data_IF_808095197176
#
_entry.id   IF_808095197176
#
_cell.length_a   1.000
_cell.length_b   1.000
_cell.length_c   1.000
_cell.angle_alpha   90.00
_cell.angle_beta   90.00
_cell.angle_gamma   90.00
#
_symmetry.space_group_name_H-M   'P 1'
#
loop_
_entity.id
_entity.type
_entity.pdbx_description
1 polymer ?
#
# COMPACT_ATOMS: atom_id res chain seq x y z
N UNK A 1 -22.94 6.07 9.93
CA UNK A 1 -22.86 4.71 9.58
C UNK A 1 -22.76 3.27 9.91
N UNK A 2 -23.38 2.46 9.38
CA UNK A 2 -23.75 1.14 10.12
C UNK A 2 -22.28 0.84 10.67
N UNK A 3 -22.56 -0.27 11.35
CA UNK A 3 -21.59 -1.07 12.24
C UNK A 3 -20.96 -2.05 10.89
N UNK A 4 -21.58 -2.58 9.81
CA UNK A 4 -21.54 -3.12 8.93
C UNK A 4 -20.42 -2.74 7.48
N UNK A 5 -21.17 -1.36 7.29
CA UNK A 5 -20.26 -0.54 6.59
C UNK A 5 -19.36 -0.23 6.73
N UNK A 6 -18.56 0.16 8.47
CA UNK A 6 -17.42 0.33 9.33
C UNK A 6 -16.76 -1.44 9.03
N UNK A 7 -17.38 -2.48 8.98
CA UNK A 7 -16.39 -3.12 9.21
C UNK A 7 -16.06 -3.59 7.40
N UNK A 8 -16.92 -3.43 6.88
CA UNK A 8 -16.95 -3.91 4.92
C UNK A 8 -15.05 -3.01 4.69
N UNK A 9 -15.26 -1.73 5.20
CA UNK A 9 -14.38 -0.51 5.02
C UNK A 9 -13.11 -1.24 5.52
N UNK A 10 -12.96 -1.77 6.92
CA UNK A 10 -11.71 -2.01 7.46
C UNK A 10 -11.37 -3.52 6.44
N UNK A 11 -12.27 -4.12 6.57
CA UNK A 11 -11.90 -5.32 5.54
C UNK A 11 -11.11 -5.06 4.64
N UNK A 12 -11.32 -4.07 3.96
CA UNK A 12 -10.97 -3.58 2.38
C UNK A 12 -10.05 -3.27 2.45
N UNK A 13 -9.28 -2.48 3.51
CA UNK A 13 -7.95 -1.38 4.15
C UNK A 13 -7.16 -2.42 4.30
N UNK A 14 -7.35 -3.28 4.80
CA UNK A 14 -6.76 -4.83 5.72
C UNK A 14 -6.23 -5.16 4.49
N UNK A 15 -6.94 -5.64 3.46
CA UNK A 15 -6.29 -6.46 2.19
C UNK A 15 -5.27 -6.09 1.86
N UNK A 16 -5.56 -4.49 1.37
CA UNK A 16 -4.77 -3.73 0.60
C UNK A 16 -3.47 -3.30 1.42
N UNK A 17 -3.46 -3.37 2.49
CA UNK A 17 -2.64 -2.73 3.58
C UNK A 17 -1.33 -4.37 3.53
N UNK A 18 -1.91 -5.42 3.49
CA UNK A 18 -1.43 -6.75 3.77
C UNK A 18 -0.57 -6.87 2.32
N UNK A 19 -1.50 -7.11 0.98
CA UNK A 19 -0.70 -7.59 -0.10
C UNK A 19 0.00 -6.41 -0.45
N UNK A 20 0.12 -5.09 -0.30
CA UNK A 20 0.85 -4.09 -0.86
C UNK A 20 1.79 -4.52 -0.41
N UNK A 21 2.58 -4.68 1.16
CA UNK A 21 3.16 -4.82 1.82
C UNK A 21 3.84 -6.36 1.44
N UNK A 22 2.95 -7.35 0.90
CA UNK A 22 4.09 -8.93 0.42
C UNK A 22 4.53 -8.31 -1.05
N UNK A 23 3.70 -6.89 -1.98
CA UNK A 23 4.56 -7.11 -3.40
C UNK A 23 5.56 -6.08 -2.68
N UNK A 24 5.85 -5.35 -1.86
CA UNK A 24 6.99 -4.49 -1.54
C UNK A 24 8.31 -4.91 -0.97
N UNK A 25 7.68 -6.04 -0.21
CA UNK A 25 9.12 -7.14 0.06
C UNK A 25 9.30 -7.94 -1.07
N UNK A 26 8.56 -8.23 -2.16
CA UNK A 26 9.07 -9.21 -3.14
C UNK A 26 10.31 -7.99 -4.03
N UNK A 27 9.50 -6.86 -3.96
CA UNK A 27 10.69 -5.92 -4.92
C UNK A 27 11.59 -5.94 -4.46
N UNK A 28 11.36 -5.81 -3.14
CA UNK A 28 12.77 -5.03 -2.45
C UNK A 28 13.83 -6.33 -2.62
N UNK A 29 13.34 -7.60 -1.96
CA UNK A 29 14.07 -8.57 -2.50
C UNK A 29 14.58 -9.16 -3.95
N UNK A 30 13.40 -9.40 -4.95
CA UNK A 30 14.18 -9.41 -6.27
C UNK A 30 15.21 -8.57 -6.66
N UNK A 31 14.98 -7.24 -6.35
CA UNK A 31 16.35 -5.87 -6.50
C UNK A 31 17.50 -6.31 -5.58
N UNK A 32 17.65 -7.25 -4.57
CA UNK A 32 18.76 -7.30 -3.48
C UNK A 32 18.84 -5.99 -3.27
N UNK A 33 17.99 -5.29 -2.55
CA UNK A 33 17.87 -4.09 -2.20
C UNK A 33 18.49 -4.58 -0.46
N UNK A 34 19.38 -2.91 0.13
CA UNK A 34 19.84 -3.37 1.21
C UNK A 34 20.04 -2.72 2.16
N UNK A 35 20.28 -2.71 3.61
CA UNK A 35 20.19 -1.59 4.66
C UNK A 35 21.19 -0.30 4.19
N UNK A 36 20.08 0.73 4.28
CA UNK A 36 20.61 2.23 3.50
C UNK A 36 20.08 2.59 2.26
N UNK A 37 19.66 1.45 0.97
CA UNK A 37 18.64 1.88 -0.15
C UNK A 37 17.68 2.42 0.55
N UNK A 38 17.47 3.70 -0.05
CA UNK A 38 15.86 4.21 -0.29
C UNK A 38 15.09 4.28 -1.38
N UNK A 39 13.72 4.30 -1.47
CA UNK A 39 12.98 3.94 -2.62
C UNK A 39 11.27 4.96 -2.33
N UNK A 40 11.15 5.90 -3.26
CA UNK A 40 10.16 6.78 -3.38
C UNK A 40 8.87 5.76 -3.63
N UNK A 41 7.85 5.39 -3.08
CA UNK A 41 7.15 4.73 -3.51
C UNK A 41 5.57 5.44 -3.39
N UNK A 42 4.67 5.22 -4.33
CA UNK A 42 3.59 6.20 -4.83
C UNK A 42 2.11 4.77 -4.57
N UNK A 43 1.34 5.40 -3.65
CA UNK A 43 0.12 4.56 -4.32
C UNK A 43 -0.71 5.01 -4.61
N UNK A 44 -1.77 4.77 -5.55
CA UNK A 44 -3.11 5.46 -6.23
C UNK A 44 -4.40 4.28 -6.03
N UNK A 45 -5.30 5.10 -4.83
CA UNK A 45 -6.58 4.92 -4.67
C UNK A 45 -7.44 5.51 -5.65
N UNK A 46 -8.15 4.85 -6.68
CA UNK A 46 -9.21 5.07 -7.77
C UNK A 46 -10.34 4.51 -6.70
N UNK A 47 -11.67 4.90 -7.04
CA UNK A 47 -13.21 4.50 -7.27
C UNK A 47 -13.88 5.04 -8.40
N UNK A 48 -13.93 3.52 -9.03
CA UNK A 48 -14.96 4.11 -9.66
C UNK A 48 -16.27 4.78 -9.72
N UNK A 49 -16.81 5.85 -10.51
CA UNK A 49 -18.06 6.41 -9.95
C UNK A 49 -18.39 7.14 -9.14
N UNK A 50 -17.08 7.84 -8.31
CA UNK A 50 -17.09 8.49 -7.72
C UNK A 50 -16.09 9.55 -7.77
N UNK A 51 -15.48 9.74 -9.26
CA UNK A 51 -14.89 10.85 -9.84
C UNK A 51 -13.55 11.04 -9.21
N UNK A 52 -13.18 10.08 -7.74
CA UNK A 52 -12.16 10.03 -6.77
C UNK A 52 -10.96 8.98 -6.88
N UNK A 53 -9.70 10.28 -6.92
CA UNK A 53 -8.12 9.67 -6.79
C UNK A 53 -7.94 10.47 -5.58
N UNK A 54 -6.84 9.41 -4.72
CA UNK A 54 -5.97 9.97 -3.99
C UNK A 54 -4.53 9.01 -3.69
N UNK A 55 -3.64 10.00 -3.14
CA UNK A 55 -2.11 9.63 -3.50
C UNK A 55 -2.18 9.42 -2.30
N UNK A 56 -0.85 8.91 -2.01
CA UNK A 56 -0.05 8.69 -0.95
C UNK A 56 1.53 8.55 -1.30
N UNK A 57 2.10 9.24 -1.13
CA UNK A 57 3.46 9.07 -1.26
C UNK A 57 4.26 8.93 -0.22
N UNK A 58 5.37 8.31 0.00
CA UNK A 58 6.37 7.84 1.08
C UNK A 58 7.28 7.55 0.78
N UNK A 59 8.77 7.55 0.92
CA UNK A 59 9.93 6.87 1.09
C UNK A 59 9.67 5.17 2.22
N UNK A 60 10.21 4.01 1.44
CA UNK A 60 10.58 2.65 1.60
C UNK A 60 12.24 2.72 1.74
N UNK A 61 12.65 1.94 3.00
CA UNK A 61 13.85 1.63 3.00
C UNK A 61 13.80 0.10 2.93
N UNK A 62 15.65 0.17 2.33
CA UNK A 62 15.51 -1.59 1.93
C UNK A 62 16.18 -2.05 3.23
N UNK A 63 15.50 -3.60 3.35
CA UNK A 63 15.66 -4.32 4.13
C UNK A 63 16.73 -4.77 4.14
N UNK A 64 17.70 -5.01 6.04
CA UNK A 64 18.57 -5.66 5.43
C UNK A 64 18.77 -7.68 5.81
#
# INVERSE_FOLDING_TARGET
MSEDFNMSMRKFLKQVGVTSQQAIEGALRDKGAKAGDTFEAKMVLTIDGLDMEHVVTGTIEGQD
#
